data_IF_454584308094
#
_entry.id   IF_454584308094
#
_cell.length_a   1.000
_cell.length_b   1.000
_cell.length_c   1.000
_cell.angle_alpha   90.00
_cell.angle_beta   90.00
_cell.angle_gamma   90.00
#
_symmetry.space_group_name_H-M   'P 1'
#
loop_
_entity.id
_entity.type
_entity.pdbx_description
1 polymer ?
#
# COMPACT_ATOMS: atom_id res chain seq x y z
N UNK A 1 56.26 11.65 -40.98
CA UNK A 1 55.27 12.19 -39.49
C UNK A 1 53.70 11.86 -39.45
N UNK A 2 53.52 10.73 -39.30
CA UNK A 2 52.41 10.08 -38.69
C UNK A 2 51.13 10.70 -37.68
N UNK A 3 50.08 11.40 -38.26
CA UNK A 3 49.07 11.96 -37.26
C UNK A 3 48.63 10.81 -37.13
N UNK A 4 48.26 10.57 -35.26
CA UNK A 4 47.49 9.67 -34.57
C UNK A 4 46.43 10.48 -34.22
N UNK A 5 45.14 10.57 -34.40
CA UNK A 5 44.10 11.27 -34.02
C UNK A 5 43.96 10.33 -32.77
N UNK A 6 43.81 11.04 -31.60
CA UNK A 6 43.51 10.27 -30.49
C UNK A 6 41.56 10.80 -30.13
N UNK A 7 40.65 9.45 -30.73
CA UNK A 7 39.41 9.16 -30.71
C UNK A 7 38.81 9.61 -29.02
N UNK A 8 38.33 10.88 -28.81
CA UNK A 8 37.97 10.88 -27.03
C UNK A 8 36.42 10.07 -27.29
N UNK A 9 36.45 9.11 -26.76
CA UNK A 9 35.34 7.86 -26.16
C UNK A 9 34.49 9.14 -25.47
N UNK A 10 33.65 9.27 -26.10
CA UNK A 10 32.69 9.97 -24.47
C UNK A 10 31.39 8.61 -24.19
N UNK A 11 31.91 8.30 -23.18
CA UNK A 11 31.31 7.45 -22.04
C UNK A 11 30.14 8.09 -22.08
N UNK A 12 28.72 7.94 -22.72
CA UNK A 12 27.13 8.65 -22.27
C UNK A 12 26.47 7.44 -21.07
N UNK A 13 27.21 8.39 -19.44
CA UNK A 13 26.35 7.75 -19.16
C UNK A 13 24.39 8.12 -19.23
N UNK A 14 23.98 7.05 -19.31
CA UNK A 14 22.33 6.64 -19.73
C UNK A 14 21.85 6.80 -18.07
N UNK A 15 21.69 7.69 -17.31
CA UNK A 15 20.54 7.71 -16.48
C UNK A 15 19.16 6.87 -16.39
N UNK A 16 19.52 5.69 -16.35
CA UNK A 16 18.07 4.86 -16.41
C UNK A 16 17.48 5.11 -15.28
N UNK A 17 16.38 5.85 -15.57
CA UNK A 17 15.69 6.20 -14.87
C UNK A 17 14.42 5.33 -14.01
N UNK A 18 14.36 5.13 -13.07
CA UNK A 18 14.13 3.80 -12.24
C UNK A 18 12.56 3.95 -12.72
N UNK A 19 12.02 3.28 -13.04
CA UNK A 19 10.67 3.22 -13.57
C UNK A 19 9.39 3.66 -12.26
N UNK A 20 9.80 3.75 -11.12
CA UNK A 20 9.59 3.97 -9.91
C UNK A 20 9.08 5.66 -10.04
N UNK A 21 9.55 6.20 -10.75
CA UNK A 21 9.66 7.63 -10.44
C UNK A 21 8.23 8.16 -11.46
N UNK A 22 7.17 7.60 -12.30
CA UNK A 22 6.26 8.09 -13.03
C UNK A 22 4.78 7.55 -12.08
N UNK A 23 4.88 6.98 -11.33
CA UNK A 23 3.78 6.47 -10.52
C UNK A 23 3.30 7.77 -9.34
N UNK A 24 2.47 8.48 -9.15
CA UNK A 24 1.68 8.60 -8.74
C UNK A 24 0.22 8.67 -7.89
N UNK A 25 0.15 8.13 -6.65
CA UNK A 25 -1.30 8.07 -6.66
C UNK A 25 -2.35 9.02 -6.15
N UNK A 26 -3.11 9.12 -6.21
CA UNK A 26 -4.36 10.04 -6.01
C UNK A 26 -3.95 10.44 -4.15
N UNK A 27 -4.03 11.65 -3.58
CA UNK A 27 -3.42 11.76 -2.50
C UNK A 27 -4.18 10.93 -1.29
N UNK A 28 -5.32 10.45 -1.96
CA UNK A 28 -6.44 9.73 -0.66
C UNK A 28 -5.59 8.36 -0.07
N UNK A 29 -4.92 8.03 -0.91
CA UNK A 29 -4.02 6.70 -1.50
C UNK A 29 -2.58 6.87 -1.20
N UNK A 30 -2.19 6.22 -0.04
CA UNK A 30 -0.27 5.74 0.51
C UNK A 30 -0.34 4.13 -0.13
N UNK A 31 1.44 4.95 -0.35
CA UNK A 31 1.72 2.92 -1.46
C UNK A 31 3.31 3.16 -1.09
N UNK A 32 3.65 2.04 -0.54
CA UNK A 32 4.46 1.90 0.10
C UNK A 32 5.10 0.26 -1.03
N UNK A 33 6.68 0.55 -1.84
CA UNK A 33 7.19 -0.82 -2.41
C UNK A 33 8.39 -0.85 -1.99
N UNK A 34 8.89 -2.14 -1.74
CA UNK A 34 10.30 -2.08 -1.04
C UNK A 34 10.74 -3.29 -1.86
N UNK A 35 11.93 -3.13 -2.34
CA UNK A 35 12.76 -4.19 -3.55
C UNK A 35 13.24 -5.45 -2.95
N UNK A 36 14.29 -6.48 -2.84
CA UNK A 36 15.17 -7.53 -2.53
C UNK A 36 16.05 -6.80 -1.69
N UNK A 37 16.51 -5.51 -2.23
CA UNK A 37 17.81 -4.58 -1.93
C UNK A 37 17.35 -3.95 -0.53
N UNK A 38 16.02 -3.83 -0.43
CA UNK A 38 15.66 -3.25 0.88
C UNK A 38 15.33 -1.43 0.40
N UNK A 39 15.32 -1.21 -1.00
CA UNK A 39 15.15 -0.04 -1.19
C UNK A 39 13.71 0.08 -1.46
N UNK A 40 13.12 0.98 -0.54
CA UNK A 40 11.70 1.67 -0.21
C UNK A 40 11.93 3.15 -1.68
N UNK A 41 10.12 2.58 -2.04
CA UNK A 41 9.87 3.92 -2.84
C UNK A 41 8.32 3.81 -2.05
N UNK A 42 8.14 5.24 -1.60
CA UNK A 42 6.66 5.51 -0.82
C UNK A 42 5.95 6.91 -1.28
N UNK A 43 4.40 6.67 -1.22
CA UNK A 43 3.90 8.22 -2.10
C UNK A 43 2.73 8.48 -1.08
N UNK A 44 2.74 9.81 -0.39
CA UNK A 44 1.47 10.34 0.37
C UNK A 44 1.65 9.10 1.99
N UNK A 45 3.10 9.20 2.29
CA UNK A 45 3.50 8.22 3.51
C UNK A 45 2.54 9.01 4.41
N UNK A 46 1.87 8.31 5.58
CA UNK A 46 1.41 8.84 6.79
C UNK A 46 1.26 7.74 7.62
N UNK A 47 0.79 7.86 9.15
CA UNK A 47 0.93 6.86 10.34
C UNK A 47 -0.68 7.07 10.28
N UNK A 48 -1.38 5.80 10.04
CA UNK A 48 -2.97 5.88 9.66
C UNK A 48 -3.64 4.75 10.61
N UNK A 49 -4.82 4.50 10.43
CA UNK A 49 -4.97 3.01 11.41
C UNK A 49 -4.62 2.01 10.36
N UNK A 50 -4.00 0.60 11.33
CA UNK A 50 -3.27 -0.25 10.91
C UNK A 50 -4.38 -1.25 10.35
N UNK A 51 -5.71 -1.25 10.41
CA UNK A 51 -6.38 -2.09 9.98
C UNK A 51 -5.96 -3.45 10.77
N UNK A 52 -6.84 -4.52 10.05
CA UNK A 52 -6.30 -5.80 10.32
C UNK A 52 -4.57 -5.92 9.62
N UNK A 53 -3.57 -5.50 9.83
CA UNK A 53 -2.51 -5.34 8.97
C UNK A 53 -1.66 -5.61 9.91
N UNK A 54 -2.07 -4.95 11.50
CA UNK A 54 -1.30 -5.26 12.74
C UNK A 54 -1.15 -6.81 13.03
N UNK A 55 -2.08 -7.39 12.47
CA UNK A 55 -2.19 -8.61 13.10
C UNK A 55 -0.67 -9.53 12.86
N UNK A 56 0.15 -8.80 12.13
CA UNK A 56 1.39 -9.44 11.04
C UNK A 56 2.52 -9.20 12.36
N UNK A 57 2.45 -7.95 12.89
CA UNK A 57 4.18 -8.42 14.05
C UNK A 57 2.88 -8.94 15.14
N UNK A 58 1.92 -9.17 15.38
CA UNK A 58 1.18 -9.65 16.42
C UNK A 58 1.27 -11.38 15.87
N UNK A 59 0.96 -11.76 15.30
CA UNK A 59 1.40 -13.41 15.15
C UNK A 59 2.55 -13.47 14.43
N UNK A 60 3.52 -12.54 14.28
CA UNK A 60 5.04 -13.17 14.29
C UNK A 60 5.53 -12.98 15.75
N UNK A 61 5.12 -12.35 16.37
CA UNK A 61 5.26 -12.70 18.12
C UNK A 61 5.16 -13.70 18.72
N UNK A 62 3.87 -14.11 18.43
CA UNK A 62 3.21 -15.02 18.99
C UNK A 62 4.08 -16.56 17.83
N UNK A 63 4.74 -16.43 17.33
CA UNK A 63 5.36 -17.62 16.43
C UNK A 63 6.28 -18.07 16.73
N UNK A 64 7.10 -16.75 17.90
CA UNK A 64 8.58 -16.86 18.46
C UNK A 64 8.35 -17.30 19.98
N UNK A 65 7.23 -17.12 20.67
CA UNK A 65 7.14 -16.89 21.92
C UNK A 65 6.00 -17.66 22.57
N UNK A 66 4.66 -17.99 21.66
CA UNK A 66 3.80 -18.49 22.28
C UNK A 66 4.00 -19.75 22.31
N UNK A 67 2.90 -20.53 23.34
CA UNK A 67 2.77 -21.56 23.44
C UNK A 67 2.21 -22.39 21.73
N UNK A 68 2.16 -23.84 21.99
CA UNK A 68 2.69 -24.52 20.74
C UNK A 68 0.65 -24.26 20.02
N UNK A 69 0.07 -24.46 20.70
CA UNK A 69 -1.42 -24.26 20.80
C UNK A 69 -1.72 -22.58 19.68
N UNK A 70 -1.42 -21.48 20.42
CA UNK A 70 -1.22 -19.98 20.10
C UNK A 70 -0.43 -19.83 18.99
N UNK A 71 0.81 -20.53 18.80
CA UNK A 71 1.27 -20.67 16.94
C UNK A 71 0.76 -21.39 16.08
N UNK A 72 -0.26 -22.12 16.38
CA UNK A 72 -1.34 -22.72 15.44
C UNK A 72 -2.33 -22.07 14.90
N UNK A 73 -3.38 -21.09 16.04
CA UNK A 73 -3.80 -20.04 15.90
C UNK A 73 -3.46 -18.73 14.61
N UNK A 74 -2.05 -18.52 14.57
CA UNK A 74 -1.32 -17.76 13.50
C UNK A 74 -2.04 -17.82 11.92
N UNK A 75 -1.36 -18.98 11.97
CA UNK A 75 -2.00 -19.33 10.25
C UNK A 75 -3.54 -18.75 9.82
N UNK A 76 -4.67 -19.28 10.59
CA UNK A 76 -5.78 -19.27 10.31
C UNK A 76 -6.14 -17.86 10.86
N UNK A 77 -5.63 -16.95 11.67
CA UNK A 77 -5.53 -15.66 11.90
C UNK A 77 -5.26 -14.44 10.93
N UNK A 78 -4.29 -14.81 10.01
CA UNK A 78 -3.76 -14.34 8.78
C UNK A 78 -4.75 -14.51 7.53
N UNK A 79 -5.40 -15.92 7.67
CA UNK A 79 -5.76 -16.31 6.46
C UNK A 79 -7.35 -15.79 6.14
N UNK A 80 -8.02 -15.66 7.67
CA UNK A 80 -9.56 -15.45 7.40
C UNK A 80 -9.26 -13.85 7.97
N UNK A 81 -8.27 -13.42 8.47
CA UNK A 81 -8.48 -11.88 8.92
C UNK A 81 -9.24 -12.19 10.08
N UNK A 82 -9.28 -12.93 11.32
CA UNK A 82 -10.01 -13.46 12.20
C UNK A 82 -9.94 -12.54 13.61
N UNK A 83 -10.67 -11.54 14.09
CA UNK A 83 -10.35 -10.61 15.03
C UNK A 83 -10.61 -11.64 16.39
N UNK A 84 -11.47 -12.19 16.17
CA UNK A 84 -11.80 -13.13 17.54
C UNK A 84 -10.19 -13.88 18.06
N UNK A 85 -9.96 -14.56 17.01
CA UNK A 85 -8.02 -15.21 17.37
C UNK A 85 -7.44 -13.64 18.14
N UNK A 86 -7.20 -12.61 16.88
CA UNK A 86 -6.38 -11.04 17.26
C UNK A 86 -6.88 -11.01 18.75
N UNK A 87 -7.59 -10.42 18.88
CA UNK A 87 -8.19 -10.59 20.47
C UNK A 87 -7.73 -11.31 21.39
N UNK A 88 -7.96 -12.71 21.30
CA UNK A 88 -7.66 -13.85 22.08
C UNK A 88 -6.26 -13.83 22.70
N UNK A 89 -4.87 -13.17 21.21
CA UNK A 89 -3.68 -13.40 21.61
C UNK A 89 -3.35 -12.30 21.86
N UNK A 90 -4.05 -10.89 21.69
CA UNK A 90 -3.42 -9.60 21.94
C UNK A 90 -3.90 -9.34 23.33
N UNK A 91 -4.91 -10.06 24.08
CA UNK A 91 -5.15 -10.23 25.19
C UNK A 91 -3.98 -10.89 26.44
N UNK A 92 -3.88 -11.94 25.79
CA UNK A 92 -2.73 -13.38 26.31
C UNK A 92 -1.45 -12.85 25.98
N UNK A 93 -0.79 -11.83 24.83
CA UNK A 93 0.50 -11.38 25.12
C UNK A 93 0.19 -9.72 24.66
N UNK A 94 0.31 -8.78 25.75
CA UNK A 94 -0.57 -7.75 25.87
C UNK A 94 1.15 -6.66 25.09
N UNK A 95 2.60 -7.12 25.08
CA UNK A 95 3.44 -6.69 24.19
C UNK A 95 3.60 -7.08 23.27
N UNK A 96 3.35 -8.19 22.46
CA UNK A 96 3.43 -8.64 21.29
C UNK A 96 3.99 -7.84 20.17
N UNK A 97 2.62 -6.82 20.27
CA UNK A 97 2.85 -6.03 18.87
C UNK A 97 3.87 -5.06 19.12
N UNK A 98 3.87 -4.50 20.63
CA UNK A 98 5.37 -3.46 21.27
C UNK A 98 6.36 -3.71 20.99
N UNK A 99 6.82 -5.58 20.84
CA UNK A 99 7.87 -6.09 21.27
C UNK A 99 8.48 -6.45 19.82
N UNK A 100 7.81 -6.45 18.64
CA UNK A 100 8.22 -6.44 17.63
C UNK A 100 8.46 -5.20 17.02
N UNK A 101 7.66 -4.55 17.25
CA UNK A 101 7.84 -2.64 16.56
C UNK A 101 9.17 -2.20 17.14
N UNK A 102 9.53 -2.42 18.45
CA UNK A 102 10.93 -2.57 18.91
C UNK A 102 11.87 -2.88 18.16
N UNK A 103 11.71 -4.25 18.64
CA UNK A 103 12.91 -5.27 17.82
C UNK A 103 13.15 -5.29 16.58
N UNK A 104 12.34 -4.59 15.46
CA UNK A 104 12.31 -4.48 13.75
C UNK A 104 12.63 -3.17 13.43
N UNK A 105 12.40 -1.81 14.72
CA UNK A 105 12.50 -0.73 14.12
C UNK A 105 11.43 0.20 13.77
N UNK A 106 10.41 -0.60 13.41
CA UNK A 106 9.55 0.03 12.78
C UNK A 106 9.06 1.31 13.52
N UNK A 107 9.60 2.44 12.90
CA UNK A 107 9.62 3.65 13.46
C UNK A 107 8.33 4.70 13.23
N UNK A 108 7.38 3.99 12.61
CA UNK A 108 6.22 4.74 11.58
C UNK A 108 5.19 3.99 12.49
N UNK A 109 5.07 3.23 13.58
CA UNK A 109 4.30 2.01 14.27
C UNK A 109 4.05 3.15 15.24
N UNK A 110 2.63 3.32 15.66
CA UNK A 110 2.34 3.50 16.97
C UNK A 110 1.54 2.48 17.59
N UNK A 111 1.74 2.08 19.07
CA UNK A 111 1.08 0.87 19.52
C UNK A 111 0.22 1.11 20.04
N UNK A 112 -0.77 0.36 20.45
CA UNK A 112 -2.45 0.84 21.37
C UNK A 112 -2.45 -0.62 22.18
N UNK A 113 -2.91 -0.71 23.23
CA UNK A 113 -3.19 -1.96 24.22
C UNK A 113 -4.25 -2.93 23.29
N UNK A 114 -5.41 -2.15 22.60
CA UNK A 114 -5.85 -2.82 21.38
C UNK A 114 -5.58 -3.15 20.24
N UNK A 115 -5.16 -4.02 19.80
CA UNK A 115 -4.38 -4.48 18.60
C UNK A 115 -5.29 -3.52 17.13
N UNK A 116 -6.70 -3.32 17.27
CA UNK A 116 -7.31 -2.59 16.42
C UNK A 116 -7.18 -1.19 16.71
N UNK A 117 -6.50 -0.86 17.56
CA UNK A 117 -6.16 0.48 17.66
C UNK A 117 -5.02 1.37 17.30
N UNK A 118 -4.05 0.31 17.14
CA UNK A 118 -2.64 0.71 16.44
C UNK A 118 -2.48 1.47 15.37
N UNK A 119 -1.54 1.99 15.02
CA UNK A 119 -1.51 2.97 13.24
C UNK A 119 -0.46 2.51 12.92
N UNK A 120 -0.24 2.81 11.79
CA UNK A 120 1.10 2.11 10.78
C UNK A 120 1.00 3.05 9.60
N UNK A 121 2.23 3.56 8.99
CA UNK A 121 2.59 3.58 7.95
C UNK A 121 2.70 2.07 6.57
N UNK A 122 2.31 2.65 5.29
CA UNK A 122 2.59 1.62 4.71
C UNK A 122 4.20 1.12 4.55
N UNK A 123 5.19 2.21 4.52
CA UNK A 123 6.62 2.01 4.82
C UNK A 123 7.07 1.30 5.95
N UNK A 124 6.45 1.35 6.73
CA UNK A 124 6.76 0.17 8.01
C UNK A 124 5.72 -1.33 7.57
N UNK A 125 5.05 -1.39 7.36
CA UNK A 125 4.34 -3.09 6.90
C UNK A 125 5.09 -3.56 5.51
N UNK A 126 5.57 -2.70 4.69
CA UNK A 126 6.45 -3.22 3.92
C UNK A 126 7.81 -4.01 4.42
N UNK A 127 8.76 -2.80 5.50
CA UNK A 127 10.04 -3.65 5.89
C UNK A 127 10.03 -4.50 7.08
N UNK A 128 8.44 -4.65 7.39
CA UNK A 128 8.20 -5.77 8.29
C UNK A 128 8.15 -7.21 7.65
N UNK A 129 6.95 -7.04 6.44
CA UNK A 129 7.66 -7.96 5.66
C UNK A 129 8.32 -8.47 4.72
N UNK A 130 9.54 -7.60 4.25
CA UNK A 130 10.45 -8.04 3.91
C UNK A 130 11.87 -8.18 5.09
N UNK A 131 11.65 -7.92 5.77
CA UNK A 131 12.88 -7.89 7.39
C UNK A 131 12.56 -9.33 7.48
N UNK A 132 11.24 -10.03 7.67
CA UNK A 132 10.86 -10.89 7.58
C UNK A 132 11.09 -12.67 6.62
N UNK A 133 11.11 -11.74 5.58
CA UNK A 133 10.86 -12.61 4.30
C UNK A 133 11.83 -14.38 4.19
N UNK A 134 13.30 -13.97 4.80
CA UNK A 134 13.71 -14.82 4.76
C UNK A 134 14.08 -15.83 6.47
N UNK A 135 12.71 -15.53 7.53
CA UNK A 135 13.12 -16.41 8.71
C UNK A 135 11.88 -17.33 8.56
N UNK A 136 12.49 -18.39 8.36
CA UNK A 136 11.68 -19.95 8.75
C UNK A 136 10.38 -19.99 9.66
N UNK A 137 10.52 -19.14 11.00
CA UNK A 137 9.77 -18.92 11.83
C UNK A 137 8.64 -18.15 11.69
N UNK A 138 8.56 -17.06 10.74
CA UNK A 138 7.85 -16.51 9.97
C UNK A 138 6.41 -17.12 8.72
N UNK A 139 7.18 -18.44 8.19
CA UNK A 139 6.53 -19.57 7.19
C UNK A 139 4.57 -19.46 7.50
N UNK A 140 4.37 -19.86 8.88
CA UNK A 140 2.70 -19.59 9.15
C UNK A 140 2.15 -18.54 9.26
N UNK A 141 2.80 -17.33 9.20
CA UNK A 141 2.17 -15.86 8.81
C UNK A 141 2.29 -15.84 7.30
N UNK A 142 3.07 -16.31 6.72
CA UNK A 142 3.06 -16.04 5.43
C UNK A 142 2.35 -17.19 4.70
N UNK A 143 2.15 -18.69 4.65
CA UNK A 143 1.15 -19.49 4.19
C UNK A 143 -0.37 -18.50 4.38
N UNK A 144 -0.59 -18.24 5.98
CA UNK A 144 -1.72 -17.47 5.87
C UNK A 144 -2.13 -16.38 4.71
N UNK A 145 -1.08 -15.34 4.28
CA UNK A 145 -1.15 -14.63 3.69
C UNK A 145 -1.42 -15.08 1.96
N UNK A 146 -0.63 -16.33 1.36
CA UNK A 146 -0.97 -17.28 0.36
C UNK A 146 -1.77 -17.82 -0.01
N UNK A 147 -2.21 -18.38 1.37
CA UNK A 147 -3.84 -18.89 1.01
C UNK A 147 -4.98 -17.71 1.79
N UNK A 148 -4.81 -16.57 1.78
CA UNK A 148 -5.64 -16.28 2.29
C UNK A 148 -7.27 -16.55 1.55
N UNK A 149 -8.13 -16.49 2.56
CA UNK A 149 -9.59 -17.40 2.43
C UNK A 149 -10.66 -16.59 1.67
N UNK A 150 -11.19 -16.64 0.44
CA UNK A 150 -11.50 -15.50 0.11
C UNK A 150 -12.85 -14.73 0.14
N UNK A 151 -12.99 -15.11 1.50
CA UNK A 151 -13.96 -14.28 2.36
C UNK A 151 -13.31 -14.30 3.97
N UNK A 152 -13.10 -13.17 4.20
CA UNK A 152 -12.74 -13.22 5.91
C UNK A 152 -13.52 -13.89 6.95
N UNK A 153 -13.41 -14.14 8.20
CA UNK A 153 -14.36 -14.21 9.36
C UNK A 153 -15.36 -14.06 9.27
N UNK A 154 -15.86 -12.62 9.27
CA UNK A 154 -16.68 -11.43 9.29
C UNK A 154 -17.11 -11.34 8.20
N UNK A 155 -16.87 -12.12 7.29
CA UNK A 155 -17.76 -11.63 5.91
C UNK A 155 -17.16 -10.94 4.88
N UNK A 156 -16.38 -10.32 4.94
CA UNK A 156 -15.32 -9.48 4.02
C UNK A 156 -14.44 -9.68 2.52
N UNK A 157 -15.04 -9.44 1.65
CA UNK A 157 -14.44 -10.57 0.66
C UNK A 157 -12.50 -9.85 0.47
N UNK A 158 -11.75 -11.03 0.36
CA UNK A 158 -10.37 -10.54 0.06
C UNK A 158 -9.75 -11.04 -1.31
N UNK A 159 -9.99 -9.90 -2.30
CA UNK A 159 -9.77 -10.26 -3.44
C UNK A 159 -9.42 -8.58 -3.90
N UNK A 160 -8.63 -7.72 -3.77
CA UNK A 160 -8.97 -6.19 -3.85
C UNK A 160 -7.32 -5.96 -3.58
N UNK A 161 -7.15 -4.30 -3.93
CA UNK A 161 -5.81 -3.88 -3.75
C UNK A 161 -5.00 -4.53 -4.38
N UNK A 162 -3.42 -4.69 -4.04
CA UNK A 162 -2.26 -5.22 -4.22
C UNK A 162 -2.51 -6.41 -4.63
N UNK A 163 -3.33 -7.18 -3.75
CA UNK A 163 -3.65 -9.05 -4.14
C UNK A 163 -4.05 -8.49 -6.01
N UNK A 164 -4.38 -8.13 -6.78
CA UNK A 164 -4.37 -7.58 -7.98
C UNK A 164 -3.42 -7.95 -9.00
N UNK A 165 -2.27 -7.32 -8.20
CA UNK A 165 -1.05 -6.93 -9.19
C UNK A 165 -0.03 -7.93 -9.08
N UNK A 166 0.51 -8.12 -10.80
CA UNK A 166 1.25 -9.04 -10.77
C UNK A 166 2.25 -9.78 -10.05
N UNK A 167 2.45 -11.13 -10.14
CA UNK A 167 3.36 -11.63 -9.73
C UNK A 167 3.79 -11.30 -8.25
N UNK A 168 2.03 -10.78 -7.40
CA UNK A 168 1.52 -11.47 -6.02
C UNK A 168 1.59 -12.79 -5.77
N UNK A 169 2.44 -12.99 -4.33
CA UNK A 169 1.86 -14.55 -4.11
C UNK A 169 1.11 -14.49 -2.88
N UNK A 170 1.29 -13.63 -2.03
CA UNK A 170 0.12 -13.70 -1.17
C UNK A 170 -0.01 -12.35 -0.59
N UNK A 171 -1.13 -12.13 0.36
CA UNK A 171 -1.30 -11.00 0.81
C UNK A 171 -2.27 -11.09 2.08
N UNK A 172 -1.91 -9.50 3.02
CA UNK A 172 -2.73 -9.60 4.23
C UNK A 172 -3.79 -8.23 3.41
N UNK A 173 -5.26 -8.40 4.26
CA UNK A 173 -6.28 -7.48 3.65
C UNK A 173 -6.43 -6.36 4.94
N UNK A 174 -7.19 -5.16 5.08
CA UNK A 174 -7.72 -4.21 6.44
C UNK A 174 -8.67 -3.78 5.54
N UNK A 175 -9.63 -3.70 6.30
CA UNK A 175 -10.49 -2.64 6.32
C UNK A 175 -11.58 -2.02 7.61
N UNK A 176 -11.67 -0.74 7.11
CA UNK A 176 -12.71 -0.29 8.11
C UNK A 176 -13.91 -1.19 8.69
N UNK A 177 -14.39 -1.10 9.72
CA UNK A 177 -15.56 -1.96 10.30
C UNK A 177 -17.14 -1.63 9.59
N UNK A 178 -16.91 0.20 8.66
CA UNK A 178 -17.92 0.00 8.16
C UNK A 178 -17.78 -0.45 6.40
N UNK A 179 -16.43 -0.90 6.51
CA UNK A 179 -16.18 -1.82 5.18
C UNK A 179 -16.14 -0.49 3.74
N UNK A 180 -16.05 0.87 4.20
CA UNK A 180 -15.71 1.85 2.78
C UNK A 180 -15.03 3.00 3.30
N UNK A 181 -15.09 2.99 4.93
CA UNK A 181 -14.12 4.59 5.18
C UNK A 181 -12.55 4.61 4.75
N UNK A 182 -11.90 3.10 4.89
CA UNK A 182 -11.21 2.77 4.63
C UNK A 182 -10.37 1.65 4.30
N UNK A 183 -9.83 1.36 3.42
CA UNK A 183 -9.25 0.02 2.90
C UNK A 183 -7.65 -0.18 2.48
N UNK A 184 -6.91 -1.30 2.87
CA UNK A 184 -5.58 -1.63 2.91
C UNK A 184 -5.19 -2.92 2.92
N UNK A 185 -4.14 -3.05 2.25
CA UNK A 185 -3.45 -4.25 1.41
C UNK A 185 -2.25 -4.19 1.65
N UNK A 186 -1.80 -5.42 1.73
CA UNK A 186 -0.22 -5.68 2.24
C UNK A 186 0.43 -7.08 1.60
N UNK A 187 1.29 -6.94 0.21
CA UNK A 187 1.37 -8.17 -0.16
C UNK A 187 3.11 -8.63 -0.85
N UNK A 188 3.64 -9.77 -0.66
CA UNK A 188 4.82 -10.10 -1.35
C UNK A 188 4.71 -10.86 -2.54
N UNK A 189 5.97 -10.85 -3.29
CA UNK A 189 6.36 -11.77 -4.42
C UNK A 189 7.63 -11.90 -4.36
N UNK A 190 8.11 -12.39 -6.15
CA UNK A 190 9.46 -12.42 -5.96
C UNK A 190 10.43 -11.06 -5.65
N UNK A 191 11.42 -11.01 -4.86
CA UNK A 191 12.34 -10.14 -4.74
C UNK A 191 11.51 -8.54 -4.67
N UNK A 192 9.78 -8.35 -4.15
CA UNK A 192 9.16 -6.83 -3.69
C UNK A 192 8.85 -7.13 -2.48
N UNK A 193 8.04 -6.65 -1.62
CA UNK A 193 6.63 -6.36 -0.74
C UNK A 193 6.51 -4.95 -1.11
N UNK A 194 4.82 -4.83 -1.20
CA UNK A 194 4.41 -3.42 -1.44
C UNK A 194 2.86 -3.63 -0.42
N UNK A 195 3.18 -2.29 0.14
CA UNK A 195 1.54 -2.33 0.75
C UNK A 195 1.12 -0.80 0.59
N UNK A 196 -0.63 -1.10 0.21
CA UNK A 196 -1.43 0.33 0.12
C UNK A 196 -2.43 0.06 1.07
N UNK A 197 -3.16 1.84 0.82
CA UNK A 197 -3.79 1.92 2.16
C UNK A 197 -4.61 3.07 1.41
N UNK A 198 -6.01 3.17 1.24
CA UNK A 198 -6.59 4.31 0.97
C UNK A 198 -8.01 4.86 1.72
N UNK A 199 -8.01 5.90 1.93
CA UNK A 199 -9.48 6.75 2.55
C UNK A 199 -10.30 6.44 1.83
N UNK A 200 -11.15 5.27 1.50
CA UNK A 200 -12.37 5.19 0.76
C UNK A 200 -12.54 3.28 0.16
N UNK A 201 -13.71 3.34 -0.39
CA UNK A 201 -13.63 1.26 -0.89
C UNK A 201 -12.64 1.03 -1.18
N UNK A 202 -12.97 -0.57 -1.11
CA UNK A 202 -11.39 -1.69 -2.60
C UNK A 202 -11.90 -1.43 -3.63
N UNK A 203 -12.47 -0.87 -4.10
CA UNK A 203 -12.54 -1.24 -5.33
C UNK A 203 -11.81 0.47 -5.85
N UNK A 204 -11.42 1.41 -5.01
CA UNK A 204 -10.83 2.76 -5.33
C UNK A 204 -9.11 2.41 -5.09
N UNK A 205 -8.77 1.56 -3.81
CA UNK A 205 -7.37 0.88 -3.89
C UNK A 205 -7.23 0.22 -4.95
N UNK A 206 -7.96 -0.82 -5.17
CA UNK A 206 -7.59 -1.20 -6.45
C UNK A 206 -7.33 -0.85 -7.74
N UNK A 207 -8.52 0.14 -7.96
CA UNK A 207 -7.85 0.95 -9.20
C UNK A 207 -6.28 1.63 -8.97
N UNK A 208 -5.94 2.30 -8.17
CA UNK A 208 -5.44 3.27 -7.81
C UNK A 208 -3.73 2.09 -7.84
N UNK A 209 -4.27 1.52 -7.03
CA UNK A 209 -2.44 0.64 -7.53
C UNK A 209 -2.45 0.23 -8.80
N UNK A 210 -2.74 0.03 -9.60
CA UNK A 210 -2.65 -0.56 -10.84
C UNK A 210 -1.38 0.30 -11.64
N UNK A 211 -1.24 1.50 -11.10
CA UNK A 211 0.10 2.10 -11.80
C UNK A 211 1.23 1.76 -11.44
N UNK A 212 1.28 0.81 -10.20
CA UNK A 212 2.89 0.82 -9.32
C UNK A 212 3.48 -0.59 -9.79
N UNK A 213 4.73 0.37 -10.44
CA UNK A 213 5.39 -1.19 -10.75
C UNK A 213 6.52 -1.49 -10.09
N UNK A 214 6.52 -2.49 -10.08
CA UNK A 214 7.27 -3.54 -8.85
C UNK A 214 8.66 -4.35 -9.60
N UNK A 215 9.77 -4.31 -8.98
CA UNK A 215 10.91 -4.66 -9.28
C UNK A 215 10.69 -6.08 -10.24
N UNK A 216 11.60 -6.08 -10.30
CA UNK A 216 11.68 -7.32 -11.69
C UNK A 216 10.79 -7.96 -12.90
N UNK A 217 10.01 -6.78 -12.70
CA UNK A 217 8.99 -6.35 -13.84
C UNK A 217 9.09 -5.43 -14.85
N UNK A 218 9.16 -5.21 -16.07
CA UNK A 218 8.63 -4.21 -17.15
C UNK A 218 7.20 -3.65 -17.00
N UNK A 219 7.27 -2.30 -16.64
CA UNK A 219 5.95 -1.68 -16.37
C UNK A 219 5.03 -1.96 -17.72
N UNK A 220 3.98 -2.60 -17.24
CA UNK A 220 2.50 -2.76 -18.17
C UNK A 220 2.51 -1.80 -19.57
N UNK A 221 2.43 -1.80 -20.27
CA UNK A 221 2.36 -0.41 -21.07
C UNK A 221 0.94 -0.40 -20.71
N UNK A 222 0.63 1.28 -20.74
CA UNK A 222 -0.79 1.83 -19.77
C UNK A 222 -1.63 1.68 -21.28
N UNK A 223 -2.62 1.06 -20.83
CA UNK A 223 -3.89 1.10 -21.92
C UNK A 223 -4.04 2.75 -22.79
N UNK A 224 -3.31 3.87 -23.20
CA UNK A 224 -3.50 4.99 -23.29
C UNK A 224 -1.71 6.37 -23.81
N UNK A 225 -1.13 5.46 -23.61
CA UNK A 225 0.10 5.72 -23.70
C UNK A 225 0.49 6.26 -25.12
N UNK A 226 0.50 7.58 -25.75
CA UNK A 226 0.95 7.60 -27.12
C UNK A 226 2.13 6.51 -27.39
N UNK A 227 2.06 6.39 -28.76
CA UNK A 227 3.33 5.56 -29.28
C UNK A 227 4.07 6.54 -30.04
N UNK A 228 4.98 6.97 -29.51
CA UNK A 228 6.38 7.53 -30.31
C UNK A 228 6.78 7.05 -31.80
N UNK A 229 5.95 8.18 -32.87
CA UNK A 229 5.96 8.34 -34.16
C UNK A 229 4.76 7.70 -34.94
N UNK A 230 3.70 7.56 -33.69
CA UNK A 230 1.69 7.68 -34.47
C UNK A 230 2.17 9.11 -34.52
N UNK A 231 1.42 9.36 -36.26
CA UNK A 231 0.55 10.80 -36.70
C UNK A 231 -0.30 11.09 -35.76
N UNK A 232 0.13 12.40 -34.59
CA UNK A 232 -0.62 12.81 -33.48
C UNK A 232 -2.26 13.43 -34.15
N UNK A 233 -3.44 12.63 -34.12
CA UNK A 233 -4.83 13.88 -34.72
C UNK A 233 -4.24 14.91 -34.24
N UNK A 234 -4.64 15.93 -34.74
CA UNK A 234 -4.69 17.38 -34.27
C UNK A 234 -5.46 18.20 -33.80
N UNK A 235 -4.89 18.62 -32.58
CA UNK A 235 -5.35 19.04 -31.32
C UNK A 235 -6.71 20.07 -31.87
N UNK A 236 -7.80 19.92 -31.24
CA UNK A 236 -8.89 21.07 -31.16
C UNK A 236 -8.42 22.13 -30.86
N UNK A 237 -8.54 22.74 -31.41
CA UNK A 237 -8.54 24.49 -31.18
C UNK A 237 -9.14 24.66 -30.11
N UNK A 238 -8.58 24.89 -28.96
CA UNK A 238 -9.88 25.14 -27.93
C UNK A 238 -9.76 26.39 -27.25
N UNK A 239 -9.85 27.64 -28.15
CA UNK A 239 -10.57 28.94 -28.62
C UNK A 239 -11.09 28.81 -29.97
N UNK A 240 -12.31 28.72 -29.99
CA UNK A 240 -13.01 28.89 -31.04
C UNK A 240 -14.36 29.04 -30.44
N UNK A 241 -15.12 30.72 -31.15
CA UNK A 241 -16.29 31.01 -30.39
C UNK A 241 -17.33 30.26 -31.09
N UNK A 242 -18.10 29.33 -30.09
CA UNK A 242 -19.25 29.22 -30.52
C UNK A 242 -20.76 30.04 -30.37
N UNK A 243 -21.34 30.45 -30.75
CA UNK A 243 -22.98 30.97 -30.36
C UNK A 243 -23.57 29.90 -30.30
N UNK A 244 -23.96 30.03 -29.14
CA UNK A 244 -24.89 28.94 -29.22
C UNK A 244 -26.94 29.88 -29.13
N UNK A 245 -27.73 29.64 -29.96
CA UNK A 245 -29.04 30.15 -29.81
C UNK A 245 -29.90 29.66 -28.52
N UNK A 246 -30.05 30.03 -27.76
CA UNK A 246 -31.38 29.62 -27.46
C UNK A 246 -31.69 29.49 -26.10
N UNK A 247 -30.38 28.78 -25.10
CA UNK A 247 -30.59 28.50 -23.69
C UNK A 247 -30.07 29.05 -22.76
N UNK A 248 -30.68 30.25 -22.27
CA UNK A 248 -30.38 31.03 -20.80
C UNK A 248 -30.32 30.08 -19.68
N UNK A 249 -28.83 29.84 -19.06
CA UNK A 249 -28.63 28.61 -17.92
C UNK A 249 -28.49 29.54 -16.68
N UNK A 250 -29.22 29.01 -15.81
CA UNK A 250 -29.38 30.62 -14.56
C UNK A 250 -27.90 30.13 -14.12
N UNK A 251 -26.86 31.65 -13.67
CA UNK A 251 -26.25 31.48 -12.90
C UNK A 251 -26.23 31.23 -11.30
N UNK A 252 -25.88 30.15 -11.02
CA UNK A 252 -26.07 29.92 -9.50
C UNK A 252 -24.61 30.96 -8.93
N UNK A 253 -25.25 31.61 -8.05
CA UNK A 253 -23.98 32.43 -7.09
C UNK A 253 -23.08 31.21 -6.16
N UNK A 254 -21.95 31.41 -6.47
CA UNK A 254 -21.12 30.61 -4.90
C UNK A 254 -21.46 30.24 -3.73
N UNK A 255 -21.36 29.75 -2.59
CA UNK A 255 -21.22 30.04 -1.51
C UNK A 255 -20.63 30.36 -0.87
N UNK A 256 -20.65 31.76 -0.08
CA UNK A 256 -19.76 32.38 0.81
C UNK A 256 -19.31 31.10 1.61
N UNK A 257 -18.32 31.07 2.11
CA UNK A 257 -17.48 30.10 3.37
C UNK A 257 -17.78 30.96 4.69
N UNK A 258 -18.38 30.63 5.44
CA UNK A 258 -18.15 31.42 6.96
C UNK A 258 -17.17 31.16 7.77
N UNK A 259 -16.59 32.30 8.54
CA UNK A 259 -15.24 31.95 8.91
C UNK A 259 -14.92 30.93 10.03
N UNK A 260 -13.59 30.62 9.44
CA UNK A 260 -13.14 29.26 10.64
C UNK A 260 -13.56 29.44 12.25
N UNK A 261 -14.35 29.11 12.84
CA UNK A 261 -14.91 28.92 14.17
C UNK A 261 -13.18 28.31 15.01
N UNK A 262 -12.27 28.92 15.75
CA UNK A 262 -11.38 28.13 16.63
C UNK A 262 -11.60 26.74 17.23
N UNK A 263 -10.79 25.86 17.13
CA UNK A 263 -10.72 24.60 17.71
C UNK A 263 -11.08 24.64 19.59
N UNK A 264 -11.94 23.81 19.60
CA UNK A 264 -12.21 23.34 21.17
C UNK A 264 -10.68 22.51 21.67
N UNK A 265 -10.03 22.80 22.93
CA UNK A 265 -8.87 22.40 23.13
C UNK A 265 -9.43 21.03 23.58
N UNK A 266 -8.60 19.77 23.46
CA UNK A 266 -8.89 18.07 23.33
C UNK A 266 -8.91 17.98 25.02
N UNK A 267 -9.67 17.56 25.92
CA UNK A 267 -9.45 16.85 26.67
C UNK A 267 -9.37 15.34 26.59
N UNK A 268 -8.85 14.61 26.39
CA UNK A 268 -8.53 13.18 26.48
C UNK A 268 -8.70 12.01 25.01
#
# INVERSE_FOLDING_TARGET
MKRVVIGTVACALALSTTPAQAYAPPPRTEVSVRDAGGANFSWNSQVAPALSLIKLPLGYWVLYHGSDEDKALVEPMIQRSDDGIATYLNQKYPSAIGDVVRDLGMMETEVAPFWGNCRMSMADVTYFLHRTASDPVAEPLRQGMRQAAPIAADGNPQNYGTATLPGVEGTKFGWSDDRKSMNATASFGPGFTVAARTIGPAEQLTADVQGVSLPGKAPAPWPGAPVPGAPQPAAPNLFGSVEIPGVALPVIPLPTLPPLSPAPLSSY
#
